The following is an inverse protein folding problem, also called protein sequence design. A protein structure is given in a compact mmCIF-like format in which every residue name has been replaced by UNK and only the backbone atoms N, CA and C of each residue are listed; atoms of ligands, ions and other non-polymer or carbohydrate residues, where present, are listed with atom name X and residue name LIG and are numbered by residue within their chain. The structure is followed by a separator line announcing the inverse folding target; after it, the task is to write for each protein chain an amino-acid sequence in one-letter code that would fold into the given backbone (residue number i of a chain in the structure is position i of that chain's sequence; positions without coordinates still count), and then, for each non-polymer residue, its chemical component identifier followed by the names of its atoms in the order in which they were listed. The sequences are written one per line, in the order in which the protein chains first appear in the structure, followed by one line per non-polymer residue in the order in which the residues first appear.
data_IF_525587982488
#
_entry.id   IF_525587982488
#
_cell.length_a   1.000
_cell.length_b   1.000
_cell.length_c   1.000
_cell.angle_alpha   90.00
_cell.angle_beta   90.00
_cell.angle_gamma   90.00
#
_symmetry.space_group_name_H-M   'P 1'
#
loop_
_entity.id
_entity.type
_entity.pdbx_description
1 polymer ?
#
# COMPACT_ATOMS: atom_id res chain seq x y z
N UNK A 1 -5.75 -20.61 -4.69
CA UNK A 1 -5.87 -19.53 -5.20
C UNK A 1 -6.86 -18.79 -6.53
N UNK A 2 -7.56 -18.02 -6.91
CA UNK A 2 -7.79 -17.48 -8.40
C UNK A 2 -7.36 -16.73 -8.20
N UNK A 3 -7.15 -15.97 -9.45
CA UNK A 3 -6.42 -14.78 -10.09
C UNK A 3 -7.74 -14.11 -11.16
N UNK A 4 -7.61 -13.13 -10.61
CA UNK A 4 -9.17 -12.66 -11.69
C UNK A 4 -8.37 -11.02 -12.61
N UNK A 5 -8.75 -10.95 -13.73
CA UNK A 5 -8.14 -9.28 -13.93
C UNK A 5 -9.38 -8.77 -14.13
N UNK A 6 -9.59 -7.44 -13.62
CA UNK A 6 -10.94 -6.97 -13.41
C UNK A 6 -11.25 -5.60 -14.14
N UNK A 7 -11.45 -5.10 -15.02
CA UNK A 7 -11.54 -4.04 -15.43
C UNK A 7 -13.78 -3.57 -15.26
N UNK A 8 -13.30 -2.24 -14.45
CA UNK A 8 -14.59 -1.05 -14.38
C UNK A 8 -14.65 0.36 -14.56
N UNK A 9 -16.05 0.47 -14.90
CA UNK A 9 -15.44 2.06 -14.89
C UNK A 9 -15.49 2.69 -13.74
N UNK A 10 -14.39 3.65 -13.60
CA UNK A 10 -14.75 4.44 -12.39
C UNK A 10 -15.37 5.79 -12.45
N UNK A 11 -15.94 6.60 -11.48
CA UNK A 11 -16.86 7.57 -11.42
C UNK A 11 -15.56 8.82 -10.82
N UNK A 12 -14.71 8.26 -9.96
CA UNK A 12 -13.65 9.38 -9.66
C UNK A 12 -12.43 9.61 -10.76
N UNK A 13 -12.52 8.98 -11.80
CA UNK A 13 -11.71 8.97 -12.56
C UNK A 13 -12.09 9.39 -13.90
N UNK A 14 -13.46 9.10 -13.87
CA UNK A 14 -14.01 9.51 -15.23
C UNK A 14 -14.01 8.17 -16.36
N UNK A 15 -13.27 7.13 -16.34
CA UNK A 15 -12.62 6.33 -17.19
C UNK A 15 -12.82 4.98 -16.28
N UNK A 16 -12.67 3.88 -17.37
CA UNK A 16 -12.35 2.35 -17.40
C UNK A 16 -11.00 2.05 -16.75
N UNK A 17 -11.26 1.44 -15.61
CA UNK A 17 -9.52 1.38 -15.02
C UNK A 17 -9.32 -0.45 -14.90
N UNK A 18 -8.42 -0.82 -14.68
CA UNK A 18 -8.01 -2.15 -14.41
C UNK A 18 -7.24 -2.46 -13.14
N UNK A 19 -7.74 -3.95 -12.16
CA UNK A 19 -6.76 -3.91 -11.24
C UNK A 19 -6.75 -5.25 -11.31
N UNK A 20 -6.05 -6.43 -10.35
CA UNK A 20 -6.02 -7.81 -10.50
C UNK A 20 -6.19 -8.05 -9.04
N UNK A 21 -6.85 -8.92 -8.77
CA UNK A 21 -7.79 -9.59 -7.39
C UNK A 21 -7.06 -11.37 -7.44
N UNK A 22 -6.82 -11.67 -6.37
CA UNK A 22 -5.67 -12.95 -6.04
C UNK A 22 -7.07 -12.99 -4.78
N UNK A 23 -7.55 -14.48 -5.03
CA UNK A 23 -8.48 -14.89 -3.70
C UNK A 23 -8.61 -15.63 -3.73
N UNK A 24 -8.76 -16.28 -2.24
CA UNK A 24 -8.54 -17.27 -1.45
C UNK A 24 -9.63 -17.92 -2.09
N UNK A 25 -9.39 -19.46 -2.22
CA UNK A 25 -9.80 -20.37 -2.43
C UNK A 25 -10.17 -21.54 -2.24
N UNK A 26 -10.86 -22.68 -1.48
CA UNK A 26 -10.72 -23.50 -0.79
C UNK A 26 -10.55 -25.07 -2.07
N UNK A 27 -9.55 -25.42 -2.07
CA UNK A 27 -8.65 -26.50 -3.15
C UNK A 27 -8.63 -27.32 -2.04
N UNK A 28 -9.49 -28.59 -2.35
CA UNK A 28 -9.05 -29.58 -1.55
C UNK A 28 -8.16 -31.01 -2.44
N UNK A 29 -7.69 -30.67 -3.48
CA UNK A 29 -7.24 -31.81 -5.18
C UNK A 29 -6.02 -30.66 -5.76
N UNK A 30 -5.78 -29.60 -5.33
CA UNK A 30 -4.71 -28.85 -5.73
C UNK A 30 -3.52 -29.37 -4.93
N UNK A 31 -2.10 -30.06 -5.96
CA UNK A 31 -1.06 -30.57 -5.71
C UNK A 31 -0.02 -29.19 -5.12
N UNK A 32 0.44 -29.54 -4.05
CA UNK A 32 1.92 -28.66 -4.27
C UNK A 32 1.08 -27.46 -3.72
N UNK A 33 -0.07 -26.98 -3.06
CA UNK A 33 -0.76 -25.61 -2.85
C UNK A 33 -1.32 -26.03 -1.35
N UNK A 34 -1.30 -25.11 -0.15
CA UNK A 34 -1.56 -24.75 0.78
C UNK A 34 -2.88 -23.48 0.31
N UNK A 35 -4.06 -24.00 0.39
CA UNK A 35 -4.81 -22.63 0.19
C UNK A 35 -6.23 -23.31 0.57
N UNK A 36 -6.72 -21.94 1.58
CA UNK A 36 -7.95 -22.51 2.39
C UNK A 36 -8.33 -20.98 2.90
N UNK A 37 -9.67 -20.67 2.29
CA UNK A 37 -10.04 -19.07 2.91
C UNK A 37 -10.88 -19.39 4.26
N UNK A 38 -10.82 -18.21 5.00
CA UNK A 38 -11.15 -17.45 6.28
C UNK A 38 -12.29 -17.59 6.07
N UNK A 39 -13.13 -18.14 6.79
CA UNK A 39 -14.97 -17.90 6.77
C UNK A 39 -15.38 -17.66 5.34
N UNK A 40 -16.61 -16.37 5.88
CA UNK A 40 -17.17 -16.28 4.21
C UNK A 40 -16.86 -15.12 3.62
N UNK A 41 -16.13 -14.17 4.24
CA UNK A 41 -15.21 -12.78 3.94
C UNK A 41 -13.67 -13.18 4.05
N UNK A 42 -12.58 -12.60 3.39
CA UNK A 42 -11.12 -12.51 3.16
C UNK A 42 -10.88 -11.31 3.76
N UNK A 43 -9.87 -11.85 4.91
CA UNK A 43 -9.10 -10.45 4.95
C UNK A 43 -8.00 -10.33 3.76
N UNK A 44 -8.43 -8.84 3.55
CA UNK A 44 -7.67 -7.80 2.20
C UNK A 44 -6.76 -7.30 2.32
N UNK A 45 -5.28 -7.64 1.61
CA UNK A 45 -4.39 -6.49 1.03
C UNK A 45 -4.13 -5.75 0.01
N UNK A 46 -4.53 -4.26 0.73
CA UNK A 46 -4.86 -3.34 -0.61
C UNK A 46 -2.83 -3.13 -1.26
N UNK A 47 -2.37 -3.88 -2.56
CA UNK A 47 -1.10 -3.63 -2.76
C UNK A 47 -0.58 -2.93 -3.94
N UNK A 48 -0.28 -1.61 -3.92
CA UNK A 48 0.07 -0.33 -4.43
C UNK A 48 1.42 -0.29 -5.14
N UNK A 49 1.89 -0.63 -6.64
CA UNK A 49 2.49 -0.31 -7.21
C UNK A 49 3.45 0.84 -7.32
N UNK A 50 4.72 0.74 -7.75
CA UNK A 50 5.76 2.01 -7.88
C UNK A 50 5.29 2.86 -9.22
N UNK A 51 6.35 4.35 -9.08
CA UNK A 51 5.83 4.62 -10.38
C UNK A 51 6.73 3.86 -11.67
N UNK A 52 6.24 3.69 -12.76
CA UNK A 52 6.64 3.16 -14.25
C UNK A 52 5.47 1.69 -13.99
N UNK A 53 5.32 1.85 -13.06
CA UNK A 53 4.36 0.17 -13.02
C UNK A 53 2.62 0.07 -13.47
N UNK A 54 2.01 -0.62 -12.97
CA UNK A 54 1.09 -1.15 -12.90
C UNK A 54 0.45 -1.91 -12.31
N UNK A 55 -0.94 -2.78 -12.50
CA UNK A 55 -1.61 -3.52 -11.29
C UNK A 55 -1.28 -5.01 -11.54
N UNK A 56 -0.36 -5.39 -12.72
CA UNK A 56 0.07 -6.68 -13.06
C UNK A 56 1.44 -6.66 -12.15
N UNK A 57 2.08 -5.76 -11.79
CA UNK A 57 3.32 -6.06 -11.70
C UNK A 57 3.88 -7.16 -10.61
N UNK A 58 2.92 -6.46 -9.65
CA UNK A 58 3.28 -7.51 -8.02
C UNK A 58 3.25 -9.03 -8.90
N UNK A 59 2.20 -9.28 -9.49
CA UNK A 59 2.54 -10.58 -9.76
C UNK A 59 3.48 -11.02 -10.67
N UNK A 60 3.74 -10.63 -11.53
CA UNK A 60 4.90 -10.57 -12.73
C UNK A 60 5.94 -10.86 -11.86
N UNK A 61 6.66 -10.30 -11.01
CA UNK A 61 7.56 -9.64 -10.02
C UNK A 61 7.61 -10.73 -8.98
N UNK A 62 7.01 -11.10 -8.37
CA UNK A 62 7.39 -11.49 -7.03
C UNK A 62 6.07 -12.54 -6.70
N UNK A 63 6.29 -13.83 -5.67
CA UNK A 63 5.60 -15.03 -5.40
C UNK A 63 4.30 -14.71 -4.82
N UNK A 64 3.88 -12.98 -4.73
CA UNK A 64 2.52 -12.42 -4.38
C UNK A 64 1.53 -13.74 -3.42
N UNK A 65 0.94 -14.43 -4.45
CA UNK A 65 -0.16 -15.38 -4.47
C UNK A 65 0.38 -16.53 -3.65
N UNK A 66 1.77 -17.16 -3.81
CA UNK A 66 1.71 -18.09 -2.85
C UNK A 66 2.38 -17.57 -1.60
N UNK A 67 2.99 -16.40 -1.29
CA UNK A 67 2.54 -15.79 0.46
C UNK A 67 1.36 -15.53 0.84
N UNK A 68 0.48 -15.04 0.30
CA UNK A 68 -0.75 -15.10 0.65
C UNK A 68 -1.52 -16.16 0.89
N UNK A 69 -1.51 -17.19 0.04
CA UNK A 69 -2.33 -18.34 -0.03
C UNK A 69 -2.23 -19.28 1.01
N UNK A 70 -1.59 -19.36 2.02
CA UNK A 70 -1.65 -19.68 3.06
C UNK A 70 -2.17 -19.02 4.84
N UNK A 71 -2.06 -17.74 4.33
CA UNK A 71 -2.69 -16.82 5.36
C UNK A 71 -4.12 -16.34 4.53
N UNK A 72 -4.59 -16.74 3.98
CA UNK A 72 -6.56 -16.67 3.33
C UNK A 72 -6.75 -15.37 3.41
N UNK A 73 -5.88 -14.61 2.77
CA UNK A 73 -5.49 -13.21 1.87
C UNK A 73 -5.78 -13.53 1.12
N UNK A 74 -6.73 -12.31 1.02
CA UNK A 74 -6.58 -11.53 -0.48
C UNK A 74 -6.22 -10.53 -1.01
N UNK A 75 -6.28 -10.30 -2.17
CA UNK A 75 -4.62 -9.22 -2.70
C UNK A 75 -5.73 -8.82 -3.95
N UNK A 76 -5.98 -7.15 -3.61
CA UNK A 76 -5.94 -6.09 -4.45
C UNK A 76 -4.85 -5.37 -5.28
N UNK A 77 -4.91 -5.19 -6.57
CA UNK A 77 -3.66 -4.99 -6.90
C UNK A 77 -4.34 -3.61 -8.09
N UNK A 78 -4.72 -2.50 -7.77
CA UNK A 78 -4.83 -1.57 -8.57
C UNK A 78 -4.18 -0.69 -9.49
N UNK A 79 -4.31 -0.52 -10.37
CA UNK A 79 -3.68 0.52 -11.48
C UNK A 79 -4.07 1.99 -10.42
N UNK A 80 -2.51 2.86 -10.40
CA UNK A 80 -2.93 4.30 -10.00
C UNK A 80 -2.04 5.21 -10.83
N UNK A 81 -1.39 4.64 -12.06
CA UNK A 81 -0.43 5.23 -13.29
C UNK A 81 0.61 6.26 -12.41
N UNK A 82 0.89 7.67 -12.94
CA UNK A 82 1.82 8.07 -12.22
C UNK A 82 1.01 9.30 -11.62
N UNK A 83 0.24 8.79 -11.17
CA UNK A 83 -0.14 9.73 -10.05
C UNK A 83 0.06 9.80 -8.54
N UNK A 84 0.94 9.58 -7.46
CA UNK A 84 1.47 9.62 -6.44
C UNK A 84 0.23 9.49 -5.76
N UNK A 85 -0.58 8.67 -6.17
CA UNK A 85 -2.34 8.27 -5.31
C UNK A 85 -2.64 9.65 -4.63
N UNK A 86 -2.45 10.72 -5.83
CA UNK A 86 -3.01 12.43 -5.19
C UNK A 86 -4.75 12.18 -5.94
N UNK A 87 -5.24 12.93 -5.28
CA UNK A 87 -6.38 13.92 -6.10
C UNK A 87 -5.62 15.14 -7.14
N UNK A 88 -5.43 14.41 -8.41
CA UNK A 88 -4.19 15.52 -8.90
C UNK A 88 -5.17 16.39 -9.33
N UNK A 89 -4.17 18.05 -9.43
CA UNK A 89 -4.74 19.29 -9.60
C UNK A 89 -5.01 19.09 -10.61
N UNK A 90 -4.22 18.57 -11.86
CA UNK A 90 -4.76 18.60 -13.47
C UNK A 90 -4.54 16.95 -13.81
N UNK A 91 -5.76 16.31 -13.55
CA UNK A 91 -5.59 14.30 -13.37
C UNK A 91 -6.81 14.28 -12.77
N UNK A 92 -6.80 13.07 -12.51
CA UNK A 92 -7.58 11.97 -11.59
C UNK A 92 -8.09 12.43 -10.05
N UNK A 93 -9.01 12.02 -9.94
CA UNK A 93 -8.73 11.64 -8.29
C UNK A 93 -8.37 9.98 -7.78
N UNK A 94 -7.03 10.08 -8.06
CA UNK A 94 -6.35 8.31 -7.47
C UNK A 94 -6.61 8.72 -6.10
N UNK A 95 -6.42 9.14 -5.10
CA UNK A 95 -6.79 9.49 -3.66
C UNK A 95 -7.95 8.80 -3.12
N UNK A 96 -8.43 9.56 -4.05
CA UNK A 96 -10.65 9.27 -3.68
C UNK A 96 -10.80 7.43 -4.06
N UNK A 97 -10.42 7.57 -5.61
CA UNK A 97 -10.44 6.25 -6.30
C UNK A 97 -9.51 5.17 -5.00
N UNK A 98 -8.92 5.19 -5.30
CA UNK A 98 -8.41 4.07 -4.41
C UNK A 98 -8.57 3.96 -2.62
N UNK A 99 -8.89 4.87 -1.98
CA UNK A 99 -9.38 4.85 -0.56
C UNK A 99 -10.92 4.76 -0.31
N UNK A 100 -11.35 4.91 -0.91
CA UNK A 100 -13.30 5.16 -1.20
C UNK A 100 -13.74 3.74 -2.51
N UNK A 101 -13.46 4.21 -3.55
CA UNK A 101 -14.60 3.85 -4.52
C UNK A 101 -13.81 2.30 -5.06
N UNK A 102 -12.60 2.29 -4.81
CA UNK A 102 -12.38 0.88 -5.21
C UNK A 102 -12.46 0.08 -4.15
N UNK A 103 -12.44 0.08 -2.71
CA UNK A 103 -12.85 -0.96 -1.66
C UNK A 103 -14.25 -0.79 -1.88
N UNK A 104 -15.22 -0.13 -2.37
CA UNK A 104 -16.48 -0.14 -2.39
C UNK A 104 -16.84 -1.25 -3.60
N UNK A 105 -16.29 -0.84 -4.68
CA UNK A 105 -16.63 -1.55 -6.02
C UNK A 105 -16.31 -3.41 -5.85
N UNK A 106 -14.94 -3.56 -5.48
CA UNK A 106 -14.13 -4.85 -4.59
C UNK A 106 -15.30 -5.53 -3.81
N UNK A 107 -15.43 -5.00 -2.98
CA UNK A 107 -16.60 -5.43 -1.81
C UNK A 107 -18.11 -5.99 -2.47
N UNK A 108 -18.58 -5.30 -3.35
CA UNK A 108 -19.78 -5.56 -3.70
C UNK A 108 -19.75 -7.04 -5.01
N UNK A 109 -18.40 -6.63 -5.62
CA UNK A 109 -18.06 -7.62 -6.92
C UNK A 109 -17.49 -9.15 -5.86
N UNK A 110 -16.72 -9.18 -4.89
CA UNK A 110 -16.26 -10.18 -4.65
C UNK A 110 -16.39 -10.65 -3.03
N UNK A 111 -15.88 -11.54 -1.44
CA UNK A 111 -16.26 -11.21 -0.36
C UNK A 111 -14.96 -11.21 0.53
N UNK A 112 -14.82 -9.56 0.12
CA UNK A 112 -13.92 -8.97 0.99
C UNK A 112 -14.68 -8.17 2.35
N UNK A 113 -13.47 -8.44 3.31
CA UNK A 113 -14.15 -8.07 4.69
C UNK A 113 -13.76 -6.44 4.53
N UNK A 114 -14.93 -6.25 5.97
CA UNK A 114 -15.63 -4.49 5.67
C UNK A 114 -14.98 -4.27 7.13
N UNK A 115 -14.13 -5.40 7.82
CA UNK A 115 -13.63 -4.97 9.02
C UNK A 115 -12.46 -4.12 9.17
N UNK A 116 -12.23 -3.43 9.60
CA UNK A 116 -10.44 -2.88 9.85
C UNK A 116 -9.62 -3.47 10.25
N UNK A 117 -9.91 -4.56 11.29
CA UNK A 117 -8.67 -5.37 11.47
C UNK A 117 -8.80 -6.26 10.33
N UNK A 118 -9.59 -6.52 9.35
CA UNK A 118 -9.18 -7.53 8.28
C UNK A 118 -8.54 -6.71 6.93
N UNK A 119 -8.03 -5.47 7.33
CA UNK A 119 -7.71 -4.71 6.18
C UNK A 119 -6.68 -4.32 6.19
N UNK A 120 -5.64 -4.64 5.17
CA UNK A 120 -4.01 -4.04 5.53
C UNK A 120 -3.68 -3.14 3.77
N UNK A 121 -2.82 -2.07 3.78
CA UNK A 121 -2.34 -1.74 3.08
C UNK A 121 -0.88 -1.57 3.07
N UNK A 122 -0.21 -1.90 1.78
CA UNK A 122 0.84 -2.10 1.75
C UNK A 122 1.48 -1.34 0.31
N UNK A 123 2.25 -1.10 -0.12
CA UNK A 123 3.47 -0.73 -1.41
C UNK A 123 4.80 -0.05 -1.16
N UNK A 124 5.12 -0.32 -2.57
CA UNK A 124 6.34 0.17 -2.88
C UNK A 124 6.80 1.40 -3.20
N UNK A 125 7.99 1.94 -3.24
CA UNK A 125 8.32 3.65 -3.59
C UNK A 125 7.23 4.29 -3.80
N UNK A 126 6.59 4.89 -4.98
CA UNK A 126 5.45 5.77 -4.92
C UNK A 126 4.51 5.44 -4.47
N UNK A 127 4.09 3.93 -4.67
CA UNK A 127 3.33 2.93 -3.41
C UNK A 127 2.92 2.70 -2.18
N UNK A 128 4.83 2.91 -1.60
CA UNK A 128 4.85 3.20 -0.60
C UNK A 128 4.54 4.08 0.46
N UNK A 129 4.76 5.52 -0.33
CA UNK A 129 4.37 7.08 -0.19
C UNK A 129 3.06 6.78 -0.43
N UNK A 130 2.42 6.17 -0.82
CA UNK A 130 1.03 6.09 -1.26
C UNK A 130 0.24 5.35 -0.32
N UNK A 131 0.86 4.27 0.32
CA UNK A 131 0.09 3.81 1.40
C UNK A 131 0.01 4.47 2.55
N UNK A 132 1.56 5.42 2.87
CA UNK A 132 1.03 5.71 4.34
C UNK A 132 0.23 7.00 4.32
N UNK A 133 -0.07 7.96 3.16
CA UNK A 133 -0.54 8.65 3.02
C UNK A 133 -1.90 8.21 2.99
N UNK A 134 -2.59 7.46 2.35
CA UNK A 134 -4.36 6.63 2.43
C UNK A 134 -3.93 6.06 3.77
N UNK A 135 -3.33 4.92 4.52
CA UNK A 135 -3.72 4.83 5.35
C UNK A 135 -4.00 5.74 6.44
N UNK A 136 -3.15 6.56 6.89
CA UNK A 136 -3.08 7.64 7.85
C UNK A 136 -3.96 8.75 7.57
N UNK A 137 -4.31 8.78 6.56
CA UNK A 137 -6.06 9.59 6.33
C UNK A 137 -7.05 9.00 6.61
N UNK A 138 -7.34 7.61 6.13
CA UNK A 138 -8.33 6.48 6.52
C UNK A 138 -7.81 5.66 7.56
N UNK A 139 -7.76 6.13 9.00
CA UNK A 139 -6.98 5.17 9.78
C UNK A 139 -8.05 4.12 10.26
N UNK A 140 -9.35 4.57 10.11
CA UNK A 140 -10.71 3.90 10.55
C UNK A 140 -11.03 2.27 9.55
N UNK A 141 -10.30 2.77 8.34
CA UNK A 141 -10.20 1.73 7.27
C UNK A 141 -9.38 0.49 6.95
N UNK A 142 -7.82 0.75 7.93
CA UNK A 142 -6.44 -0.16 7.67
C UNK A 142 -6.12 -0.74 9.11
N UNK A 143 -6.22 -2.15 9.49
CA UNK A 143 -5.31 -2.36 10.38
C UNK A 143 -3.71 -1.81 10.59
N UNK A 144 -3.28 -1.65 9.57
CA UNK A 144 -1.59 -1.84 8.95
C UNK A 144 -1.64 -1.23 8.05
N UNK A 145 -0.26 -0.56 7.76
CA UNK A 145 0.33 -0.01 6.54
C UNK A 145 1.68 -0.43 6.54
N UNK A 146 1.91 -0.94 5.21
CA UNK A 146 3.50 -1.51 4.39
C UNK A 146 3.68 -0.55 3.69
N UNK A 147 5.33 0.32 4.62
CA UNK A 147 5.98 0.97 3.60
C UNK A 147 7.20 0.83 2.75
N UNK A 148 7.31 -0.32 1.58
CA UNK A 148 8.85 -0.45 1.45
C UNK A 148 9.68 0.89 0.13
N UNK A 149 10.54 0.95 0.18
CA UNK A 149 11.52 1.70 -0.31
C UNK A 149 11.10 3.10 -0.57
N UNK A 150 10.30 3.72 0.38
CA UNK A 150 9.57 5.16 0.38
C UNK A 150 9.80 5.67 1.50
N UNK A 151 9.61 6.27 1.62
CA UNK A 151 9.29 8.08 2.92
C UNK A 151 8.32 9.17 2.64
N UNK A 152 8.29 9.25 4.09
CA UNK A 152 6.14 10.78 3.83
C UNK A 152 6.67 11.70 3.20
N UNK A 153 8.50 11.95 3.21
CA UNK A 153 8.65 13.36 2.76
C UNK A 153 9.31 13.47 1.42
N UNK A 154 9.24 14.29 1.14
CA UNK A 154 10.27 14.66 -0.30
C UNK A 154 11.30 14.16 -0.57
N UNK A 155 11.79 13.77 -1.34
CA UNK A 155 13.04 12.91 -1.91
C UNK A 155 13.90 14.34 -1.96
N UNK A 156 14.67 14.73 -0.96
CA UNK A 156 15.66 15.15 -0.33
C UNK A 156 16.94 14.70 -1.48
N UNK A 157 17.69 15.56 -2.48
CA UNK A 157 19.03 14.82 -2.64
C UNK A 157 18.98 14.51 -3.99
N UNK A 158 17.02 14.46 -4.65
CA UNK A 158 17.26 14.23 -5.84
C UNK A 158 17.05 15.60 -6.77
N UNK A 159 18.25 16.02 -7.57
CA UNK A 159 17.52 17.05 -8.55
C UNK A 159 16.12 17.17 -9.01
N UNK A 160 16.17 18.51 -9.13
CA UNK A 160 14.61 19.41 -9.89
C UNK A 160 14.62 18.60 -11.09
N UNK A 161 14.58 18.07 -12.02
CA UNK A 161 14.53 18.10 -13.61
C UNK A 161 13.06 18.79 -13.38
N UNK A 162 13.42 19.06 -15.31
CA UNK A 162 11.85 19.56 -15.79
C UNK A 162 11.10 18.48 -16.05
N UNK A 163 10.99 17.37 -16.18
CA UNK A 163 10.12 16.33 -16.23
C UNK A 163 9.62 16.17 -14.94
N UNK A 164 10.61 16.14 -13.60
CA UNK A 164 9.99 16.53 -12.34
C UNK A 164 9.12 16.88 -11.84
N UNK A 165 9.45 18.42 -12.18
CA UNK A 165 8.87 19.95 -11.99
C UNK A 165 7.55 19.69 -12.59
N UNK A 166 7.22 19.19 -14.02
CA UNK A 166 6.32 19.23 -14.85
C UNK A 166 5.11 17.83 -14.12
N UNK A 167 5.70 16.81 -13.38
CA UNK A 167 4.59 15.92 -12.49
C UNK A 167 4.19 16.50 -11.76
N UNK A 168 4.89 17.48 -10.71
CA UNK A 168 5.11 18.01 -9.53
C UNK A 168 3.50 19.06 -9.85
N UNK A 169 3.50 19.85 -10.61
CA UNK A 169 2.91 20.76 -11.54
C UNK A 169 1.31 19.85 -11.26
N UNK A 170 1.26 18.97 -12.46
CA UNK A 170 0.32 17.91 -12.78
C UNK A 170 -0.36 17.42 -11.99
N UNK A 171 0.29 16.82 -10.67
CA UNK A 171 0.36 16.55 -9.52
C UNK A 171 -1.02 17.24 -8.21
N UNK A 172 -0.01 18.24 -8.11
CA UNK A 172 -0.40 18.71 -6.89
C UNK A 172 -0.55 20.06 -7.11
N UNK A 173 -0.59 20.72 -8.21
CA UNK A 173 -0.70 22.16 -8.78
C UNK A 173 0.66 23.28 -8.76
N UNK A 174 1.60 22.69 -8.17
CA UNK A 174 2.56 23.08 -7.66
C UNK A 174 4.17 22.47 -7.57
N UNK A 175 5.18 23.50 -7.58
CA UNK A 175 6.39 22.68 -6.90
C UNK A 175 6.80 22.77 -5.86
N UNK A 176 6.07 23.76 -5.18
CA UNK A 176 6.24 23.83 -3.64
C UNK A 176 5.72 22.91 -2.64
N UNK A 177 6.79 22.81 -2.46
CA UNK A 177 6.35 21.63 -0.92
C UNK A 177 5.55 21.80 0.53
N UNK A 178 5.69 23.04 0.40
CA UNK A 178 5.50 23.69 1.93
C UNK A 178 3.35 23.66 1.54
N UNK A 179 3.30 23.68 1.01
CA UNK A 179 2.11 24.10 -0.11
C UNK A 179 1.16 22.72 1.00
N UNK A 180 1.82 21.57 1.34
CA UNK A 180 1.12 20.44 1.32
C UNK A 180 0.77 20.36 2.53
N UNK A 181 1.78 21.21 3.52
CA UNK A 181 1.31 21.09 4.98
C UNK A 181 0.04 21.10 5.34
N UNK A 182 -1.12 19.95 6.17
CA UNK A 182 -2.48 20.65 6.02
C UNK A 182 -3.36 19.42 5.40
N UNK A 183 -2.83 19.48 4.50
CA UNK A 183 -3.53 18.86 3.39
C UNK A 183 -3.77 17.31 2.71
N UNK A 184 -4.38 16.14 2.23
CA UNK A 184 -4.03 15.09 2.78
C UNK A 184 -2.82 14.62 2.30
N UNK A 185 -1.92 15.61 1.57
CA UNK A 185 -0.34 15.02 1.35
C UNK A 185 0.80 15.15 2.31
N UNK A 186 0.09 15.65 3.56
CA UNK A 186 0.89 16.00 4.19
C UNK A 186 0.78 14.69 5.42
N UNK A 187 1.62 13.41 5.34
CA UNK A 187 1.62 12.48 6.49
C UNK A 187 1.69 12.58 7.87
N UNK A 188 2.86 13.57 8.13
CA UNK A 188 2.83 13.87 9.19
C UNK A 188 1.99 14.46 10.22
N UNK A 189 1.50 15.55 9.27
CA UNK A 189 0.14 15.91 10.25
C UNK A 189 -0.93 14.78 10.03
N UNK A 190 -0.85 14.33 9.24
CA UNK A 190 -2.06 13.17 9.54
C UNK A 190 -1.90 12.12 10.64
N UNK A 191 -0.62 11.83 10.59
CA UNK A 191 -0.32 11.01 11.88
C UNK A 191 -0.71 12.08 13.19
N UNK A 192 -0.30 12.85 13.48
CA UNK A 192 -0.46 13.90 14.48
C UNK A 192 -1.78 14.26 15.06
N UNK A 193 -2.70 14.38 14.00
CA UNK A 193 -4.23 14.39 13.77
C UNK A 193 -5.16 13.13 14.26
N UNK A 194 -4.17 12.21 13.89
CA UNK A 194 -4.75 10.99 14.57
C UNK A 194 -4.36 11.04 16.13
N UNK A 195 -3.40 11.48 16.65
CA UNK A 195 -2.97 11.53 18.20
C UNK A 195 -3.87 12.18 18.60
N UNK A 196 -4.01 13.92 18.26
CA UNK A 196 -5.19 14.60 18.71
C UNK A 196 -6.61 14.38 18.72
N UNK A 197 -6.79 13.60 18.03
CA UNK A 197 -8.31 13.41 17.75
C UNK A 197 -8.57 11.55 18.24
N UNK A 198 -7.70 11.36 19.19
CA UNK A 198 -7.95 9.75 19.36
C UNK A 198 -8.51 9.17 18.69
N UNK A 199 -7.95 8.97 17.02
CA UNK A 199 -8.59 8.41 15.92
C UNK A 199 -8.04 6.63 16.57
N UNK A 200 -8.30 5.79 15.72
CA UNK A 200 -8.01 4.29 15.30
C UNK A 200 -6.55 4.30 14.58
N UNK A 201 -5.52 3.89 15.46
CA UNK A 201 -4.04 3.88 14.98
C UNK A 201 -3.95 2.96 14.01
N UNK A 202 -3.48 2.50 13.33
CA UNK A 202 -2.64 1.59 12.11
C UNK A 202 -1.43 1.47 12.40
N UNK A 203 -0.87 -0.10 12.62
CA UNK A 203 0.16 -0.38 13.06
C UNK A 203 1.13 0.07 11.35
N UNK A 204 2.49 0.29 11.64
CA UNK A 204 3.50 0.60 10.70
C UNK A 204 4.35 0.03 10.47
N UNK A 205 4.98 -0.66 9.28
CA UNK A 205 5.98 -1.34 9.31
C UNK A 205 6.56 -0.41 7.92
N UNK A 206 7.79 -0.34 8.13
CA UNK A 206 8.56 -0.05 7.53
C UNK A 206 9.98 -0.22 6.97
N UNK A 207 10.39 -0.68 5.70
CA UNK A 207 11.78 -1.43 5.57
C UNK A 207 12.04 -0.44 4.40
N UNK A 208 13.53 -0.62 3.85
CA UNK A 208 14.39 0.27 3.16
C UNK A 208 15.78 -0.22 2.54
N UNK A 209 16.43 -0.53 1.57
CA UNK A 209 17.27 -1.11 1.66
C UNK A 209 18.72 0.24 1.53
N UNK A 210 19.77 -0.89 2.24
CA UNK A 210 20.72 0.06 2.51
C UNK A 210 21.54 0.91 1.22
N UNK A 211 21.23 0.89 0.36
CA UNK A 211 21.58 1.22 -1.13
C UNK A 211 20.47 1.44 -1.58
N UNK A 212 19.61 1.84 -1.37
CA UNK A 212 18.43 2.52 -2.00
C UNK A 212 18.16 3.79 -2.34
N UNK A 213 17.94 4.89 -3.01
CA UNK A 213 18.05 6.53 -3.70
C UNK A 213 17.11 6.86 -1.69
N UNK A 214 16.18 6.18 -2.01
CA UNK A 214 14.77 6.56 -1.06
C UNK A 214 15.22 6.12 0.49
N UNK A 215 16.59 5.76 1.01
CA UNK A 215 17.12 6.11 2.57
C UNK A 215 17.18 7.05 2.97
N UNK A 216 17.54 8.04 2.55
CA UNK A 216 17.41 9.33 3.14
C UNK A 216 15.96 9.67 3.94
N UNK A 217 15.18 9.81 2.85
CA UNK A 217 13.98 9.89 3.00
C UNK A 217 12.95 8.94 3.77
N UNK A 218 13.31 7.51 3.75
CA UNK A 218 12.88 6.79 4.84
C UNK A 218 13.42 7.15 6.21
N UNK A 219 14.74 7.29 6.72
CA UNK A 219 15.24 7.87 7.32
C UNK A 219 14.68 8.79 8.38
N UNK A 220 14.21 10.18 7.32
CA UNK A 220 13.52 11.05 8.41
C UNK A 220 12.06 10.63 8.74
N UNK A 221 12.02 9.95 7.69
CA UNK A 221 10.50 9.16 8.24
C UNK A 221 10.57 8.19 9.39
N UNK A 222 11.47 7.73 9.40
CA UNK A 222 11.59 6.97 10.75
C UNK A 222 11.86 7.93 11.73
N UNK A 223 12.75 9.11 11.76
CA UNK A 223 12.96 9.97 13.19
C UNK A 223 11.64 10.21 13.52
N UNK A 224 10.99 10.77 12.45
CA UNK A 224 9.59 11.74 12.95
C UNK A 224 8.75 10.29 13.99
N UNK A 225 8.43 9.15 13.28
CA UNK A 225 7.52 8.19 13.78
C UNK A 225 8.02 7.58 15.62
N UNK A 226 9.57 7.25 15.72
CA UNK A 226 10.35 7.54 16.11
C UNK A 226 10.42 8.14 17.65
N UNK A 227 10.30 9.55 17.11
CA UNK A 227 10.65 10.38 18.37
C UNK A 227 8.92 10.37 19.03
N UNK A 228 7.89 10.08 18.79
CA UNK A 228 6.50 9.56 19.14
C UNK A 228 6.80 9.10 20.77
N UNK A 229 6.32 9.83 21.52
CA UNK A 229 6.49 8.86 22.75
C UNK A 229 4.88 8.27 22.43
N UNK A 230 6.28 6.50 23.02
CA UNK A 230 5.55 5.63 23.44
C UNK A 230 5.15 4.56 21.82
N UNK A 231 5.36 5.11 21.55
CA UNK A 231 5.39 4.24 19.88
C UNK A 231 3.52 4.10 19.49
N UNK A 232 2.93 4.75 19.50
CA UNK A 232 2.18 4.63 19.17
C UNK A 232 1.10 4.45 17.90
N UNK A 233 2.19 3.64 16.75
CA UNK A 233 1.60 3.32 15.57
C UNK A 233 2.33 1.96 15.43
N UNK A 234 2.82 1.25 16.82
CA UNK A 234 3.31 -0.02 16.77
C UNK A 234 4.52 -0.01 15.46
N UNK A 235 5.28 1.27 15.32
CA UNK A 235 6.14 1.50 14.46
C UNK A 235 7.45 0.70 14.23
N UNK A 236 7.33 -0.25 13.52
CA UNK A 236 8.64 -0.61 12.79
C UNK A 236 9.09 0.11 11.39
N UNK A 237 10.60 -0.44 11.96
CA UNK A 237 11.55 0.03 10.83
C UNK A 237 12.94 -0.64 10.92
N UNK A 238 12.89 -1.46 9.48
CA UNK A 238 13.63 -2.20 9.00
C UNK A 238 14.78 -1.50 8.04
N UNK A 239 16.18 -1.80 7.54
CA UNK A 239 17.29 -1.31 7.39
C UNK A 239 17.82 -2.70 7.48
N UNK A 240 17.54 -2.94 5.35
CA UNK A 240 18.64 -4.32 5.19
C UNK A 240 19.28 -3.82 4.00
N UNK A 241 20.51 -5.05 3.34
CA UNK A 241 21.39 -4.78 2.61
C UNK A 241 20.23 -4.92 0.80
N UNK A 242 20.36 -3.94 -0.05
CA UNK A 242 19.57 -4.22 -0.99
C UNK A 242 19.13 -2.82 -1.78
N UNK A 243 18.96 -2.45 -2.94
CA UNK A 243 18.69 -1.49 -3.70
C UNK A 243 17.00 -1.01 -4.09
N UNK A 244 16.97 -0.53 -5.01
CA UNK A 244 15.22 -0.15 -4.95
C UNK A 244 15.09 -0.86 -6.25
N UNK A 245 15.00 -1.92 -5.85
CA UNK A 245 14.88 -2.98 -6.59
C UNK A 245 13.84 -4.39 -6.55
N UNK A 246 13.41 -4.81 -7.74
CA UNK A 246 12.08 -6.05 -7.44
C UNK A 246 12.74 -6.77 -6.56
N UNK A 247 13.71 -7.59 -6.31
CA UNK A 247 14.19 -8.86 -5.46
C UNK A 247 14.48 -8.04 -3.82
N UNK A 248 14.37 -7.15 -3.31
CA UNK A 248 14.38 -5.87 -2.48
C UNK A 248 12.90 -6.29 -2.03
N UNK A 249 11.71 -5.45 -2.65
CA UNK A 249 10.64 -5.97 -2.63
C UNK A 249 9.71 -7.20 -2.12
N UNK A 250 10.39 -7.90 -3.24
CA UNK A 250 10.05 -9.83 -3.14
C UNK A 250 10.43 -10.21 -1.89
N UNK A 251 11.39 -9.88 -1.31
CA UNK A 251 11.44 -10.65 -0.03
C UNK A 251 11.21 -9.90 0.88
N UNK A 252 11.08 -8.56 0.88
CA UNK A 252 10.42 -7.90 2.12
C UNK A 252 9.16 -7.54 2.18
N UNK A 253 8.50 -7.80 1.19
CA UNK A 253 6.61 -7.58 1.46
C UNK A 253 6.62 -8.98 2.12
N UNK A 254 7.56 -10.20 2.23
CA UNK A 254 7.20 -11.23 2.98
C UNK A 254 7.26 -11.02 4.70
N UNK A 255 8.34 -9.78 5.01
CA UNK A 255 8.38 -9.28 6.19
C UNK A 255 7.04 -8.84 6.87
N UNK A 256 6.31 -7.91 5.91
CA UNK A 256 5.03 -6.84 6.11
C UNK A 256 3.92 -8.13 6.31
N UNK A 257 3.78 -9.24 5.74
CA UNK A 257 2.81 -10.48 5.76
C UNK A 257 3.18 -10.92 6.82
N UNK A 258 4.32 -11.30 7.91
CA UNK A 258 4.40 -11.40 9.18
C UNK A 258 4.02 -10.26 10.17
N UNK A 259 4.17 -9.30 9.61
CA UNK A 259 3.96 -8.24 10.91
C UNK A 259 2.27 -8.13 10.89
N UNK A 260 1.74 -8.39 10.24
CA UNK A 260 0.21 -7.94 9.98
C UNK A 260 -0.43 -9.10 11.04
N UNK A 261 0.70 -10.70 11.28
CA UNK A 261 0.03 -11.39 12.12
C UNK A 261 -1.26 -12.40 11.85
N UNK A 262 -1.43 -12.41 10.58
CA UNK A 262 -2.19 -13.35 10.62
C UNK A 262 -1.98 -14.95 10.40
N UNK A 263 -2.84 -15.61 11.45
CA UNK A 263 -2.02 -16.92 11.49
C UNK A 263 -2.08 -17.87 9.75
N UNK A 264 -1.49 -19.10 9.91
CA UNK A 264 -1.96 -19.53 9.14
C UNK A 264 -3.47 -20.20 8.57
N UNK A 265 -3.75 -20.38 7.50
CA UNK A 265 -5.27 -21.26 7.63
C UNK A 265 -4.56 -22.78 7.44
N UNK A 266 -5.39 -23.42 8.73
CA UNK A 266 -5.25 -25.13 8.54
C UNK A 266 -5.48 -25.44 7.21
N UNK A 267 -4.54 -25.80 6.34
CA UNK A 267 -5.00 -26.39 4.84
C UNK A 267 -4.85 -27.48 4.84
N UNK A 268 -5.79 -28.10 4.22
CA UNK A 268 -5.65 -29.85 3.62
C UNK A 268 -3.94 -29.73 3.22
N UNK A 269 -3.42 -30.47 4.30
CA UNK A 269 -1.82 -30.90 3.66
C UNK A 269 -2.17 -32.47 3.04
N UNK A 270 -1.85 -32.33 1.65
CA UNK A 270 -1.90 -33.27 0.80
C UNK A 270 -0.50 -34.25 0.66
#
# INVERSE_FOLDING_TARGET
MALLHVNFFSEALGMCVACDVILPQRATKQIGMAAAARGDKHPTLWLLHGASDNHTIWQRRTSIERYAAPLGLAVVMPNAHLSSYADMAHGGKYSTYISQELPEKMRAMFPLSDKREDNFIAGLSMGGAGCMKIGLNNPQNYAAIGCLSAGAVNRDGIAMTPERRARMIMTYGTEDVSTRKGTPEDVFGAAQRILDEDLPRPRIFHSVGTEDFALPSARKTRDFFQGLAGNPFDYTYEEHPGAHTWEYWDEHIQDFLRFIGLAPVEGIRN
#
